data_IF_022487186765
#
_entry.id   IF_022487186765
#
_cell.length_a   1.000
_cell.length_b   1.000
_cell.length_c   1.000
_cell.angle_alpha   90.00
_cell.angle_beta   90.00
_cell.angle_gamma   90.00
#
_symmetry.space_group_name_H-M   'P 1'
#
loop_
_entity.id
_entity.type
_entity.pdbx_description
1 polymer ?
#
# COMPACT_ATOMS: atom_id res chain seq x y z
N UNK A 1 -12.60 -4.10 -14.58
CA UNK A 1 -13.60 -2.49 -14.32
C UNK A 1 -13.35 -2.47 -12.67
N UNK A 2 -13.04 -1.20 -12.25
CA UNK A 2 -12.39 -1.10 -11.19
C UNK A 2 -13.88 -0.80 -10.38
N UNK A 3 -14.08 -1.57 -8.99
CA UNK A 3 -15.60 -1.68 -8.31
C UNK A 3 -15.50 -0.22 -7.67
N UNK A 4 -17.05 0.38 -7.59
CA UNK A 4 -17.21 1.44 -7.22
C UNK A 4 -16.72 2.18 -5.72
N UNK A 5 -16.76 0.99 -4.70
CA UNK A 5 -16.27 0.87 -3.63
C UNK A 5 -14.58 1.55 -3.30
N UNK A 6 -13.81 1.53 -4.68
CA UNK A 6 -12.21 1.77 -4.96
C UNK A 6 -12.22 3.28 -4.74
N UNK A 7 -13.43 3.80 -5.39
CA UNK A 7 -13.81 5.60 -5.49
C UNK A 7 -14.15 6.38 -4.72
N UNK A 8 -14.22 5.48 -3.20
CA UNK A 8 -14.60 6.14 -1.70
C UNK A 8 -13.16 7.06 -1.36
N UNK A 9 -13.36 8.24 -0.66
CA UNK A 9 -12.15 8.88 -0.51
C UNK A 9 -12.07 8.03 1.19
N UNK A 10 -10.72 7.79 1.04
CA UNK A 10 -9.94 7.51 1.89
C UNK A 10 -9.51 8.56 3.33
N UNK A 11 -9.36 7.91 4.36
CA UNK A 11 -8.99 8.50 5.43
C UNK A 11 -7.59 8.42 6.03
N UNK A 12 -6.36 9.39 5.99
CA UNK A 12 -4.96 8.71 6.19
C UNK A 12 -5.14 8.87 7.47
N UNK A 13 -5.83 9.27 7.86
CA UNK A 13 -5.32 9.36 9.78
C UNK A 13 -5.88 8.25 10.34
N UNK A 14 -6.25 7.44 9.32
CA UNK A 14 -7.24 6.16 10.27
C UNK A 14 -6.85 4.62 9.14
N UNK A 15 -6.25 5.56 8.05
CA UNK A 15 -5.16 4.69 7.49
C UNK A 15 -4.04 4.02 7.67
N UNK A 16 -3.01 5.32 8.44
CA UNK A 16 -1.98 5.42 9.36
C UNK A 16 -2.04 3.68 10.25
N UNK A 17 -3.19 3.75 11.06
CA UNK A 17 -3.59 2.75 11.90
C UNK A 17 -3.36 1.57 11.17
N UNK A 18 -4.14 1.13 10.02
CA UNK A 18 -3.64 -0.34 9.60
C UNK A 18 -2.51 -0.09 9.00
N UNK A 19 -1.68 0.79 8.80
CA UNK A 19 -0.41 0.67 8.17
C UNK A 19 0.49 0.36 9.05
N UNK A 20 0.29 0.90 10.39
CA UNK A 20 1.00 0.13 11.51
C UNK A 20 0.65 -1.18 12.15
N UNK A 21 -0.17 -1.80 11.69
CA UNK A 21 -0.20 -2.88 12.23
C UNK A 21 0.11 -3.55 11.18
N UNK A 22 -0.42 -3.67 9.80
CA UNK A 22 0.25 -4.31 8.48
C UNK A 22 0.86 -4.51 7.63
N UNK A 23 1.88 -3.09 7.45
CA UNK A 23 2.37 -2.61 6.29
C UNK A 23 3.59 -2.27 6.47
N UNK A 24 3.97 -1.93 7.39
CA UNK A 24 5.05 -1.08 7.82
C UNK A 24 6.52 -2.34 8.16
N UNK A 25 6.18 -3.44 8.55
CA UNK A 25 7.17 -4.01 8.70
C UNK A 25 7.88 -4.86 7.69
N UNK A 26 7.20 -5.01 6.10
CA UNK A 26 8.01 -4.74 5.20
C UNK A 26 8.13 -3.74 4.20
N UNK A 27 7.14 -2.61 4.37
CA UNK A 27 7.15 -1.44 3.77
C UNK A 27 8.45 -0.04 4.08
N UNK A 28 8.08 -0.48 5.82
CA UNK A 28 9.01 0.38 6.57
C UNK A 28 8.45 1.33 7.36
N UNK A 29 8.84 1.92 8.52
CA UNK A 29 7.88 3.48 8.69
C UNK A 29 8.07 4.56 7.90
N UNK A 30 9.06 4.66 7.20
CA UNK A 30 9.20 5.54 6.04
C UNK A 30 8.39 5.84 4.87
N UNK A 31 7.82 4.49 4.46
CA UNK A 31 7.24 3.99 3.19
C UNK A 31 8.52 3.30 2.29
N UNK A 32 9.83 3.27 2.86
CA UNK A 32 10.87 3.38 2.01
C UNK A 32 11.35 2.29 0.88
N UNK A 33 10.65 1.04 1.59
CA UNK A 33 10.37 -0.41 1.20
C UNK A 33 11.65 -1.22 2.23
N UNK A 34 12.01 -0.70 3.29
CA UNK A 34 12.88 -0.59 3.89
C UNK A 34 12.39 -1.19 5.57
N UNK A 35 11.32 -1.98 5.73
CA UNK A 35 10.81 -2.64 6.71
C UNK A 35 11.98 -3.99 6.95
N UNK A 36 11.91 -4.13 8.31
CA UNK A 36 12.66 -5.33 8.71
C UNK A 36 12.51 -6.80 8.27
N UNK A 37 10.96 -7.14 7.75
CA UNK A 37 11.45 -8.29 6.89
C UNK A 37 11.32 -8.22 5.26
N UNK A 38 10.80 -7.08 4.98
CA UNK A 38 10.88 -6.84 3.41
C UNK A 38 12.45 -6.27 3.09
N UNK A 39 13.40 -5.92 3.59
CA UNK A 39 14.47 -5.20 3.16
C UNK A 39 15.60 -6.22 2.71
N UNK A 40 15.38 -7.49 2.29
CA UNK A 40 16.00 -8.44 2.06
C UNK A 40 15.05 -9.11 1.29
N UNK A 41 14.05 -8.87 0.86
CA UNK A 41 12.93 -9.91 -0.20
C UNK A 41 13.45 -9.35 -1.38
N UNK A 42 13.59 -10.33 -2.54
CA UNK A 42 13.83 -9.88 -4.00
C UNK A 42 12.76 -10.38 -4.85
N UNK A 43 12.05 -9.36 -5.48
CA UNK A 43 12.07 -7.74 -5.35
C UNK A 43 11.92 -7.44 -4.28
N UNK A 44 12.64 -6.16 -3.55
CA UNK A 44 12.01 -5.27 -2.23
C UNK A 44 10.69 -5.08 -2.46
N UNK A 45 9.77 -4.71 -1.60
CA UNK A 45 8.83 -4.00 -1.80
C UNK A 45 8.60 -2.83 -2.02
N UNK A 46 7.71 -2.10 -2.34
CA UNK A 46 7.86 -0.99 -2.97
C UNK A 46 8.24 0.11 -2.01
N UNK A 47 9.24 1.20 -2.69
CA UNK A 47 9.26 2.53 -2.04
C UNK A 47 8.80 3.58 -2.34
N UNK A 48 7.33 3.68 -1.88
CA UNK A 48 6.30 4.83 -1.91
C UNK A 48 7.49 6.39 -1.90
N UNK A 49 8.44 6.54 -1.28
CA UNK A 49 9.16 7.78 -1.76
C UNK A 49 9.57 7.87 -2.95
N UNK A 50 9.55 7.22 -3.66
CA UNK A 50 10.32 7.29 -5.53
C UNK A 50 9.35 7.88 -6.22
N UNK A 51 9.54 9.11 -6.78
CA UNK A 51 8.62 9.64 -7.81
C UNK A 51 8.29 8.82 -9.03
N UNK A 52 9.30 8.28 -9.30
CA UNK A 52 8.82 7.50 -10.44
C UNK A 52 7.84 6.28 -10.12
N UNK A 53 7.80 5.80 -9.21
CA UNK A 53 6.45 4.61 -9.13
C UNK A 53 5.38 5.15 -9.15
N UNK A 54 5.28 6.69 -8.95
CA UNK A 54 3.95 7.28 -8.27
C UNK A 54 3.78 7.76 -10.18
N UNK A 55 4.43 7.86 -11.04
CA UNK A 55 4.35 8.63 -12.13
C UNK A 55 4.13 6.94 -13.19
N UNK A 56 4.36 5.91 -13.06
CA UNK A 56 4.45 5.04 -14.10
C UNK A 56 3.39 3.69 -13.20
N UNK A 57 2.42 4.57 -12.13
CA UNK A 57 1.20 3.62 -11.99
C UNK A 57 0.19 4.56 -11.60
N UNK A 58 -1.06 3.99 -12.35
CA UNK A 58 -2.49 4.65 -11.81
C UNK A 58 -2.89 4.25 -9.85
N UNK A 59 -3.49 5.13 -9.37
CA UNK A 59 -4.13 4.78 -7.98
C UNK A 59 -4.59 3.27 -7.47
N UNK A 60 -5.45 3.13 -9.09
CA UNK A 60 -6.11 2.02 -9.07
C UNK A 60 -4.88 0.70 -9.20
N UNK A 61 -4.12 0.85 -9.61
CA UNK A 61 -3.04 -0.48 -9.42
C UNK A 61 -2.55 -0.47 -7.71
N UNK A 62 -2.16 0.68 -6.95
CA UNK A 62 -2.01 0.31 -5.29
C UNK A 62 -3.33 -0.16 -5.02
N UNK A 63 -4.49 0.14 -4.95
CA UNK A 63 -5.67 -0.59 -4.70
C UNK A 63 -5.90 -2.46 -4.95
N UNK A 64 -5.64 -2.26 -6.46
CA UNK A 64 -5.68 -3.66 -6.48
C UNK A 64 -4.29 -4.39 -6.07
N UNK A 65 -2.84 -4.04 -6.24
CA UNK A 65 -2.31 -4.78 -4.87
C UNK A 65 -2.61 -5.03 -3.45
N UNK A 66 -3.21 -4.10 -2.87
CA UNK A 66 -3.73 -4.15 -1.75
C UNK A 66 -4.64 -5.31 -1.61
N UNK A 67 -5.41 -4.89 -2.29
CA UNK A 67 -7.11 -6.14 -2.36
C UNK A 67 -6.33 -7.59 -2.55
N UNK A 68 -5.69 -7.61 -3.57
CA UNK A 68 -5.10 -8.54 -4.21
C UNK A 68 -4.17 -9.39 -4.04
N UNK A 69 -2.86 -8.33 -3.65
CA UNK A 69 -1.39 -9.23 -3.61
C UNK A 69 -0.58 -9.08 -4.35
N UNK A 70 0.32 -8.92 -4.44
CA UNK A 70 1.56 -9.21 -5.82
C UNK A 70 3.29 -9.76 -5.72
N UNK A 71 3.13 -9.91 -6.76
CA UNK A 71 4.65 -11.09 -6.99
C UNK A 71 4.68 -11.84 -6.76
N UNK A 72 3.57 -12.74 -7.11
CA UNK A 72 3.48 -14.32 -6.89
C UNK A 72 3.25 -14.78 -5.35
N UNK A 73 2.69 -13.88 -4.39
CA UNK A 73 2.30 -14.11 -3.15
C UNK A 73 3.44 -13.32 -2.07
N UNK A 74 4.67 -12.71 -2.73
CA UNK A 74 5.35 -11.75 -1.51
C UNK A 74 4.77 -10.94 -1.26
N UNK A 75 3.38 -10.34 -1.31
CA UNK A 75 2.66 -9.20 -0.93
C UNK A 75 1.23 -10.17 -0.57
N UNK A 76 0.92 -10.54 0.68
CA UNK A 76 -0.29 -10.82 0.52
C UNK A 76 -1.68 -10.14 0.23
N UNK A 77 -2.89 -10.84 0.00
CA UNK A 77 -4.07 -10.12 -0.31
C UNK A 77 -4.81 -9.54 1.20
N UNK A 78 -5.53 -8.55 1.10
CA UNK A 78 -5.66 -8.37 1.78
C UNK A 78 -7.19 -7.91 2.10
N UNK A 79 -7.89 -8.43 0.79
CA UNK A 79 -9.33 -7.98 0.99
C UNK A 79 -10.40 -9.14 2.24
N UNK A 80 -10.08 -10.19 2.52
CA UNK A 80 -10.41 -11.06 3.68
C UNK A 80 -9.62 -10.59 5.07
N UNK A 81 -8.76 -9.70 5.17
CA UNK A 81 -8.34 -9.33 6.56
C UNK A 81 -8.84 -7.95 6.96
N UNK A 82 -8.96 -6.97 6.19
CA UNK A 82 -9.90 -5.60 6.66
C UNK A 82 -10.22 -5.08 5.46
N UNK A 83 -11.42 -4.36 5.76
CA UNK A 83 -12.51 -4.14 4.92
C UNK A 83 -11.84 -2.76 4.07
N UNK A 84 -13.08 -3.04 3.19
CA UNK A 84 -12.75 -2.26 1.77
C UNK A 84 -12.65 -0.70 2.48
N UNK A 85 -12.99 -0.05 2.93
CA UNK A 85 -12.81 0.98 3.66
C UNK A 85 -11.47 1.35 3.70
N UNK A 86 -10.88 0.52 4.90
CA UNK A 86 -9.44 0.24 4.85
C UNK A 86 -8.56 0.22 4.02
N UNK A 87 -8.43 -0.41 2.94
CA UNK A 87 -7.53 -0.55 2.10
C UNK A 87 -7.78 0.84 1.45
N UNK A 88 -9.11 2.10 1.40
CA UNK A 88 -8.75 3.04 0.64
C UNK A 88 -7.91 4.10 1.67
N UNK A 89 -8.38 3.81 3.05
CA UNK A 89 -7.82 4.81 3.85
C UNK A 89 -6.19 4.30 4.07
N UNK A 90 -5.93 3.33 4.11
CA UNK A 90 -4.58 3.02 3.91
C UNK A 90 -3.58 3.15 2.60
N UNK A 91 -4.26 3.06 1.37
CA UNK A 91 -3.88 3.98 0.37
C UNK A 91 -3.77 5.31 0.55
N UNK A 92 -4.96 6.11 1.32
CA UNK A 92 -4.51 7.64 1.34
C UNK A 92 -3.44 7.78 2.65
N UNK A 93 -3.10 7.26 3.36
CA UNK A 93 -1.68 7.11 3.84
C UNK A 93 -0.78 6.93 3.37
N UNK A 94 -0.59 5.58 2.50
CA UNK A 94 0.33 5.48 1.50
C UNK A 94 1.01 6.55 0.90
N UNK A 95 -0.28 7.36 0.54
CA UNK A 95 0.09 8.75 -0.37
C UNK A 95 0.92 9.80 0.12
N UNK A 96 0.63 9.71 1.19
CA UNK A 96 1.32 10.51 2.36
C UNK A 96 2.92 10.59 2.48
N UNK A 97 3.29 9.02 1.90
CA UNK A 97 4.94 9.45 1.60
C UNK A 97 4.98 9.88 0.28
N UNK A 98 4.36 10.35 -0.49
CA UNK A 98 5.16 10.87 -2.20
C UNK A 98 5.50 12.10 -1.84
N UNK A 99 6.96 12.16 -2.23
CA UNK A 99 8.07 13.30 -2.30
C UNK A 99 6.81 14.10 -3.41
N UNK A 100 7.38 15.98 -3.10
CA UNK A 100 6.44 16.55 -4.20
C UNK A 100 7.43 16.94 -5.21
#
# INVERSE_FOLDING_TARGET
>A
MTPTWALEPGDPERGKVVYNQYCYKCHGVKGDGNGEVGGVSFPPPANFTDPALWKNRPDSFFIDVITNGYDYGKMPPWWDVISKQEIQDVFAYIKTFRKK
#
